data_IF_540243065441
#
_entry.id   IF_540243065441
#
_cell.length_a   1.000
_cell.length_b   1.000
_cell.length_c   1.000
_cell.angle_alpha   90.00
_cell.angle_beta   90.00
_cell.angle_gamma   90.00
#
_symmetry.space_group_name_H-M   'P 1'
#
loop_
_entity.id
_entity.type
_entity.pdbx_description
1 polymer ?
#
# COMPACT_ATOMS: atom_id res chain seq x y z
N UNK A 1 5.27 -13.00 11.36
CA UNK A 1 5.30 -13.06 9.68
C UNK A 1 4.52 -13.78 9.12
N UNK A 2 4.11 -13.69 7.64
CA UNK A 2 3.17 -14.42 6.98
C UNK A 2 3.79 -15.67 6.02
N UNK A 3 3.36 -16.61 6.40
CA UNK A 3 3.62 -17.58 5.25
C UNK A 3 2.70 -18.42 4.48
N UNK A 4 2.62 -18.92 3.27
CA UNK A 4 1.32 -19.22 2.46
C UNK A 4 1.69 -20.93 2.80
N UNK A 5 0.30 -21.65 3.66
CA UNK A 5 0.28 -22.94 3.66
C UNK A 5 0.95 -24.44 2.11
N UNK A 6 1.96 -25.01 2.83
CA UNK A 6 2.34 -25.76 1.74
C UNK A 6 3.33 -24.69 0.38
N UNK A 7 3.64 -23.79 0.87
CA UNK A 7 4.17 -22.77 -0.15
C UNK A 7 5.31 -22.36 0.72
N UNK A 8 6.87 -22.85 1.25
CA UNK A 8 7.55 -21.99 2.14
C UNK A 8 8.53 -21.21 1.04
N UNK A 9 8.54 -19.72 1.48
CA UNK A 9 8.99 -18.87 0.86
C UNK A 9 8.40 -18.52 -0.44
N UNK A 10 6.87 -18.46 -0.56
CA UNK A 10 6.31 -18.19 -1.41
C UNK A 10 6.48 -16.71 -2.03
N UNK A 11 6.93 -16.59 -3.52
CA UNK A 11 7.43 -15.10 -3.82
C UNK A 11 5.95 -14.66 -4.89
N UNK A 12 5.59 -13.41 -4.43
CA UNK A 12 4.31 -12.98 -4.41
C UNK A 12 5.07 -12.36 -5.49
N UNK A 13 5.44 -12.06 -5.79
CA UNK A 13 5.75 -10.67 -6.76
C UNK A 13 5.54 -9.98 -8.18
N UNK A 14 5.66 -11.76 -8.90
CA UNK A 14 5.15 -11.80 -9.94
C UNK A 14 4.39 -13.05 -10.45
N UNK A 15 3.44 -13.43 -11.54
CA UNK A 15 3.01 -13.85 -11.90
C UNK A 15 1.66 -15.04 -10.78
N UNK A 16 0.80 -13.55 -10.31
CA UNK A 16 -0.31 -13.63 -9.57
C UNK A 16 -1.09 -14.12 -10.28
N UNK A 17 -2.46 -14.64 -9.76
CA UNK A 17 -3.69 -14.52 -10.04
C UNK A 17 -4.68 -13.61 -8.64
N UNK A 18 -5.01 -12.63 -9.92
CA UNK A 18 -6.84 -11.88 -8.88
C UNK A 18 -6.87 -12.49 -8.08
N UNK A 19 -7.82 -12.70 -7.30
CA UNK A 19 -9.08 -13.04 -6.50
C UNK A 19 -8.75 -14.55 -6.13
N UNK A 20 -7.75 -15.10 -6.34
CA UNK A 20 -6.95 -16.32 -5.87
C UNK A 20 -6.77 -16.64 -4.79
N UNK A 21 -7.61 -16.71 -3.65
CA UNK A 21 -7.23 -16.90 -2.13
C UNK A 21 -6.13 -17.85 -1.48
N UNK A 22 -5.05 -17.49 -0.94
CA UNK A 22 -4.33 -18.39 -0.45
C UNK A 22 -3.92 -18.78 1.05
N UNK A 23 -4.40 -19.82 1.65
CA UNK A 23 -4.09 -19.83 3.19
C UNK A 23 -3.25 -19.55 3.88
N UNK A 24 -3.23 -18.87 5.23
CA UNK A 24 -1.81 -18.07 5.22
C UNK A 24 -2.13 -19.02 6.64
N UNK A 25 -0.53 -19.06 7.16
CA UNK A 25 -0.36 -19.13 8.95
C UNK A 25 0.82 -18.07 8.80
N UNK A 26 0.88 -17.80 10.43
CA UNK A 26 1.42 -16.41 10.92
C UNK A 26 2.59 -17.31 11.51
N UNK A 27 3.40 -17.08 11.84
CA UNK A 27 4.99 -17.57 13.13
C UNK A 27 5.61 -16.60 13.34
N UNK A 28 6.18 -16.77 14.58
CA UNK A 28 6.80 -15.89 15.32
C UNK A 28 7.89 -15.64 14.97
N UNK A 29 8.60 -14.31 14.84
CA UNK A 29 10.21 -14.34 15.06
C UNK A 29 10.60 -14.13 16.26
N UNK A 30 11.58 -15.38 16.11
CA UNK A 30 12.22 -15.42 17.46
C UNK A 30 12.84 -14.47 18.72
N UNK A 31 13.82 -13.67 17.54
CA UNK A 31 14.24 -12.39 18.13
C UNK A 31 14.39 -10.94 16.84
N UNK A 32 12.93 -10.60 17.12
CA UNK A 32 12.43 -9.26 16.69
C UNK A 32 13.31 -7.84 17.19
N UNK A 33 13.81 -8.22 18.45
CA UNK A 33 14.57 -6.76 19.21
C UNK A 33 15.87 -7.07 19.24
N UNK A 34 17.11 -6.61 19.20
CA UNK A 34 18.06 -7.17 19.29
C UNK A 34 18.93 -5.80 19.95
N UNK A 35 19.48 -5.87 21.16
CA UNK A 35 20.39 -4.86 21.66
C UNK A 35 21.99 -4.59 21.15
N UNK A 36 22.50 -5.10 20.24
CA UNK A 36 23.42 -4.88 18.90
C UNK A 36 23.32 -3.20 18.34
N UNK A 37 24.35 -2.46 18.35
CA UNK A 37 24.55 -1.40 18.02
C UNK A 37 24.20 -1.11 16.39
N UNK A 38 24.68 -2.44 15.60
CA UNK A 38 24.68 -2.29 14.05
C UNK A 38 24.04 -3.80 14.13
N UNK A 39 22.55 -3.73 13.17
CA UNK A 39 22.42 -5.04 12.60
C UNK A 39 22.67 -5.66 11.51
N UNK A 40 22.58 -6.40 10.79
CA UNK A 40 23.03 -6.81 9.78
C UNK A 40 21.26 -6.36 8.93
N UNK A 41 21.88 -5.98 7.47
CA UNK A 41 20.61 -5.63 6.48
C UNK A 41 19.76 -7.27 6.45
N UNK A 42 18.59 -6.72 6.97
CA UNK A 42 17.51 -7.79 6.73
C UNK A 42 17.27 -8.70 7.87
N UNK A 43 17.57 -8.55 9.10
CA UNK A 43 17.54 -9.28 10.03
C UNK A 43 17.18 -10.17 10.88
N UNK A 44 15.46 -8.66 10.51
CA UNK A 44 14.14 -9.61 11.02
C UNK A 44 13.53 -10.47 9.74
N UNK A 45 13.94 -9.50 8.50
CA UNK A 45 13.48 -10.68 7.35
C UNK A 45 14.19 -11.62 7.47
N UNK A 46 15.56 -11.87 6.85
CA UNK A 46 16.06 -13.26 7.31
C UNK A 46 15.28 -14.41 8.11
N UNK A 47 15.23 -13.99 9.26
CA UNK A 47 14.39 -15.12 10.46
C UNK A 47 13.15 -15.38 9.50
N UNK A 48 12.58 -14.57 9.28
CA UNK A 48 11.19 -14.83 8.94
C UNK A 48 11.49 -15.80 7.77
N UNK A 49 12.31 -15.35 6.48
CA UNK A 49 12.27 -16.73 5.07
C UNK A 49 12.67 -17.49 5.22
N UNK A 50 13.58 -17.53 7.05
CA UNK A 50 14.21 -19.24 7.33
C UNK A 50 12.78 -20.35 7.72
N UNK A 51 11.62 -19.32 8.26
CA UNK A 51 11.02 -20.21 8.54
C UNK A 51 9.96 -19.79 7.43
N UNK A 52 10.10 -19.54 6.16
CA UNK A 52 9.14 -19.51 5.42
C UNK A 52 7.76 -18.26 5.31
N UNK A 53 8.52 -17.18 5.35
CA UNK A 53 8.11 -16.01 4.83
C UNK A 53 7.25 -16.17 3.41
N UNK A 54 6.43 -15.46 3.33
CA UNK A 54 6.21 -14.74 1.64
C UNK A 54 7.18 -13.89 1.34
N UNK A 55 7.24 -13.82 0.19
CA UNK A 55 7.95 -12.31 -0.12
C UNK A 55 7.51 -11.57 -1.34
N UNK A 56 7.24 -10.20 -0.58
CA UNK A 56 6.73 -9.29 -1.48
C UNK A 56 7.67 -8.12 -1.71
N UNK A 57 7.26 -7.72 -2.49
CA UNK A 57 8.12 -6.06 -3.48
C UNK A 57 7.89 -5.47 -3.12
N UNK A 58 8.51 -4.59 -1.80
CA UNK A 58 8.69 -3.42 -0.96
C UNK A 58 7.52 -2.79 -0.77
N UNK A 59 7.22 -3.30 0.50
CA UNK A 59 5.72 -3.32 1.09
C UNK A 59 5.82 -1.82 1.96
N UNK A 60 4.75 -0.64 1.70
CA UNK A 60 4.65 0.29 2.48
C UNK A 60 3.47 0.58 2.69
N UNK A 61 2.24 0.92 2.28
CA UNK A 61 1.01 1.08 2.72
C UNK A 61 0.46 -0.22 3.61
N UNK A 62 -0.45 0.00 4.54
CA UNK A 62 -1.24 -1.01 5.14
C UNK A 62 -2.82 -0.13 6.29
N UNK A 63 -3.75 -0.78 5.75
CA UNK A 63 -4.77 0.00 6.54
C UNK A 63 -5.57 -1.25 6.90
N UNK A 64 -6.53 -1.12 8.11
CA UNK A 64 -7.07 -2.31 8.41
C UNK A 64 -8.68 -1.96 8.00
N UNK A 65 -9.45 -2.37 7.08
CA UNK A 65 -11.26 -2.44 7.19
C UNK A 65 -11.63 -3.72 6.41
N UNK A 66 -13.32 -3.73 7.21
CA UNK A 66 -13.88 -4.57 6.59
C UNK A 66 -13.21 -6.22 6.98
N UNK A 67 -12.68 -5.89 8.28
CA UNK A 67 -12.10 -7.66 9.34
C UNK A 67 -10.93 -7.49 8.26
N UNK A 68 -10.33 -6.90 7.34
CA UNK A 68 -9.04 -7.58 6.73
C UNK A 68 -8.06 -6.43 6.64
N UNK A 69 -6.70 -6.38 6.33
CA UNK A 69 -5.77 -5.57 6.29
C UNK A 69 -5.53 -5.58 5.08
N UNK A 70 -5.40 -4.66 4.38
CA UNK A 70 -5.19 -4.14 3.21
C UNK A 70 -4.03 -3.49 3.11
N UNK A 71 -3.15 -4.04 2.12
CA UNK A 71 -1.31 -3.60 2.08
C UNK A 71 -0.92 -3.33 0.38
N UNK A 72 -0.19 -2.56 0.43
CA UNK A 72 0.14 -2.68 -1.33
C UNK A 72 1.67 -3.13 -1.09
N UNK A 73 2.29 -3.21 -2.79
CA UNK A 73 3.15 -3.92 -2.60
C UNK A 73 4.02 -3.16 -3.59
N UNK A 74 5.21 -1.96 -3.56
CA UNK A 74 4.84 -0.73 -4.54
C UNK A 74 5.20 -0.98 -5.56
N UNK A 75 6.89 -2.57 -5.78
CA UNK A 75 6.92 -2.62 -7.13
C UNK A 75 6.82 -3.89 -7.68
N UNK A 76 5.59 -4.68 -6.99
CA UNK A 76 4.97 -5.75 -7.50
C UNK A 76 4.37 -5.90 -8.67
N UNK A 77 3.77 -7.08 -8.87
CA UNK A 77 3.40 -7.29 -10.19
C UNK A 77 4.40 -7.35 -11.43
N UNK A 78 3.56 -8.25 -12.61
CA UNK A 78 4.16 -8.43 -13.86
C UNK A 78 5.06 -7.42 -14.35
N UNK A 79 4.26 -6.14 -14.12
CA UNK A 79 4.74 -4.43 -15.06
C UNK A 79 5.89 -4.32 -13.96
N UNK A 80 5.86 -4.58 -12.73
CA UNK A 80 7.00 -4.03 -11.74
C UNK A 80 6.08 -2.68 -11.24
N UNK A 81 4.80 -2.59 -11.57
CA UNK A 81 4.16 -0.88 -11.20
C UNK A 81 3.23 -0.86 -10.47
N UNK A 82 2.72 -2.30 -9.51
CA UNK A 82 1.95 -2.14 -8.19
C UNK A 82 0.87 -3.49 -8.12
N UNK A 83 1.11 -4.09 -6.54
CA UNK A 83 0.15 -4.48 -6.53
C UNK A 83 -0.77 -4.32 -4.99
N UNK A 84 -2.08 -4.61 -5.26
CA UNK A 84 -3.04 -4.22 -3.39
C UNK A 84 -3.52 -5.47 -3.30
N UNK A 85 -2.70 -5.98 -1.75
CA UNK A 85 -3.32 -7.34 -1.60
C UNK A 85 -4.52 -7.23 -0.23
N UNK A 86 -5.32 -7.93 -0.28
CA UNK A 86 -6.21 -8.02 1.00
C UNK A 86 -5.70 -9.43 1.96
N UNK A 87 -5.51 -9.25 3.11
CA UNK A 87 -5.78 -10.43 3.83
C UNK A 87 -6.64 -10.57 4.69
N UNK A 88 -7.69 -11.06 4.83
CA UNK A 88 -8.93 -11.60 5.44
C UNK A 88 -8.54 -12.18 7.02
N UNK A 89 -8.80 -11.57 8.03
CA UNK A 89 -7.92 -12.37 9.34
C UNK A 89 -8.65 -13.19 9.99
N UNK A 90 -9.91 -13.61 9.86
CA UNK A 90 -11.06 -14.43 10.23
C UNK A 90 -10.85 -15.72 9.53
N UNK A 91 -10.34 -15.88 8.29
CA UNK A 91 -10.38 -17.23 7.15
C UNK A 91 -9.09 -16.99 6.84
N UNK A 92 -7.97 -16.16 7.83
CA UNK A 92 -6.61 -16.26 7.23
C UNK A 92 -6.60 -17.10 6.06
N UNK A 93 -7.06 -16.22 5.23
CA UNK A 93 -6.85 -15.91 3.92
C UNK A 93 -6.15 -14.36 2.84
N UNK A 94 -4.93 -14.82 2.33
CA UNK A 94 -4.58 -13.34 1.68
C UNK A 94 -5.06 -14.00 -0.13
N UNK A 95 -4.98 -12.56 -0.76
CA UNK A 95 -5.58 -12.77 -2.15
C UNK A 95 -4.98 -11.03 -2.61
N UNK A 96 -4.47 -11.31 -3.82
CA UNK A 96 -4.52 -10.32 -4.65
C UNK A 96 -5.68 -9.82 -4.78
N UNK A 97 -5.87 -8.07 -4.97
CA UNK A 97 -7.22 -8.13 -5.45
C UNK A 97 -7.10 -6.88 -6.89
N UNK A 98 -5.92 -6.15 -6.40
CA UNK A 98 -5.64 -5.77 -7.84
C UNK A 98 -3.90 -5.56 -7.92
N UNK A 99 -3.78 -5.50 -9.54
CA UNK A 99 -2.53 -5.67 -9.90
C UNK A 99 -2.05 -4.55 -11.31
N UNK A 100 -1.26 -4.11 -11.16
CA UNK A 100 -0.98 -2.78 -12.22
C UNK A 100 -0.79 -3.10 -14.00
N UNK A 101 -1.24 -3.19 -14.58
CA UNK A 101 -0.96 -3.93 -15.72
C UNK A 101 0.29 -2.84 -16.18
N UNK A 102 0.39 -1.64 -15.97
CA UNK A 102 1.54 -0.54 -16.13
C UNK A 102 1.37 0.45 -15.32
N UNK A 103 2.70 1.47 -15.25
CA UNK A 103 2.44 2.85 -14.66
C UNK A 103 1.46 3.46 -14.88
N UNK A 104 1.14 3.65 -16.55
CA UNK A 104 -0.11 4.92 -16.40
C UNK A 104 -1.67 4.27 -15.74
N UNK A 105 -1.34 2.96 -15.37
CA UNK A 105 -2.52 2.91 -14.29
C UNK A 105 -2.65 3.10 -12.90
N UNK A 106 -1.80 2.55 -12.61
CA UNK A 106 -1.04 2.73 -10.83
C UNK A 106 0.27 2.46 -10.82
N UNK A 107 1.27 3.62 -10.33
CA UNK A 107 2.17 3.89 -10.67
C UNK A 107 2.75 4.04 -8.96
N UNK A 108 3.70 2.83 -8.33
CA UNK A 108 4.34 2.48 -7.26
C UNK A 108 3.23 3.07 -6.10
N UNK A 109 2.34 2.20 -5.74
CA UNK A 109 1.41 2.58 -4.53
C UNK A 109 2.32 2.56 -2.81
N UNK A 110 2.31 3.82 -2.75
CA UNK A 110 2.52 3.71 -1.12
C UNK A 110 1.55 4.09 -0.31
N UNK A 111 0.72 4.88 -0.05
CA UNK A 111 0.03 5.01 1.12
C UNK A 111 -1.54 4.44 0.44
N UNK A 112 -2.07 3.71 1.91
CA UNK A 112 -3.14 3.57 1.47
C UNK A 112 -4.16 3.71 2.54
N UNK A 113 -5.29 4.24 2.00
CA UNK A 113 -6.57 4.22 3.70
C UNK A 113 -8.14 3.67 3.27
N UNK A 114 -8.75 3.05 3.79
CA UNK A 114 -10.18 2.67 3.61
C UNK A 114 -10.95 3.57 3.51
N UNK A 115 -12.30 3.77 2.86
CA UNK A 115 -12.97 4.28 2.39
C UNK A 115 -14.26 4.29 3.49
N UNK A 116 -15.32 5.07 3.47
CA UNK A 116 -16.36 4.59 4.19
C UNK A 116 -17.56 3.45 3.56
N UNK A 117 -17.05 3.37 2.62
CA UNK A 117 -17.75 2.06 1.55
C UNK A 117 -17.26 1.13 1.77
N UNK A 118 -16.10 0.94 2.12
CA UNK A 118 -14.93 -0.41 2.03
C UNK A 118 -14.26 -0.20 0.63
N UNK A 119 -14.34 0.92 -0.18
CA UNK A 119 -12.99 0.67 -1.07
C UNK A 119 -11.75 1.59 -0.82
N UNK A 120 -10.88 1.78 -1.86
CA UNK A 120 -9.56 1.72 -0.90
C UNK A 120 -8.93 3.79 -1.91
N UNK A 121 -8.38 4.28 -1.17
CA UNK A 121 -7.86 5.52 -1.73
C UNK A 121 -6.33 4.86 -1.53
N UNK A 122 -5.43 5.20 -2.55
CA UNK A 122 -3.97 4.25 -2.77
C UNK A 122 -3.22 5.91 -3.45
N UNK A 123 -2.21 6.47 -2.61
CA UNK A 123 -1.22 7.45 -3.13
C UNK A 123 0.10 6.86 -3.78
N UNK A 124 0.39 7.53 -5.14
CA UNK A 124 1.37 7.05 -5.62
C UNK A 124 2.33 7.73 -5.26
N UNK A 125 3.83 7.06 -5.33
CA UNK A 125 4.78 7.53 -5.06
C UNK A 125 5.87 6.86 -6.09
N UNK A 126 5.87 7.32 -7.51
CA UNK A 126 6.13 6.34 -8.69
C UNK A 126 6.94 7.73 -9.31
N UNK A 127 7.51 7.36 -10.61
CA UNK A 127 8.15 8.50 -11.90
C UNK A 127 6.99 9.31 -12.32
N UNK A 128 7.00 10.34 -13.00
CA UNK A 128 6.24 10.73 -13.83
C UNK A 128 4.68 12.11 -12.78
N UNK A 129 3.68 11.96 -13.20
CA UNK A 129 2.58 12.73 -12.78
C UNK A 129 2.43 11.62 -11.76
N UNK A 130 1.75 12.04 -10.66
CA UNK A 130 1.46 11.52 -9.53
C UNK A 130 -0.06 11.55 -9.30
N UNK A 131 -0.74 10.53 -8.86
CA UNK A 131 -1.96 10.63 -8.40
C UNK A 131 -2.68 10.19 -7.48
N UNK A 132 -3.68 10.36 -6.60
CA UNK A 132 -4.45 9.74 -5.77
C UNK A 132 -5.31 9.16 -6.70
N UNK A 133 -5.34 7.68 -6.83
CA UNK A 133 -6.48 6.60 -7.11
C UNK A 133 -7.71 5.91 -6.38
N UNK A 134 -8.85 5.92 -6.89
CA UNK A 134 -9.35 5.19 -6.03
C UNK A 134 -9.19 4.12 -6.82
N UNK A 135 -9.77 2.55 -5.69
CA UNK A 135 -9.77 1.32 -5.90
C UNK A 135 -10.96 1.04 -5.22
N UNK A 136 -12.13 0.25 -6.37
CA UNK A 136 -13.16 -0.14 -5.87
C UNK A 136 -13.50 -1.76 -5.42
N UNK A 137 -14.39 -2.05 -4.25
CA UNK A 137 -14.13 -3.34 -3.85
C UNK A 137 -14.38 -4.56 -4.82
N UNK A 138 -14.98 -3.74 -6.19
CA UNK A 138 -14.97 -4.99 -7.32
C UNK A 138 -13.29 -5.03 -7.99
N UNK A 139 -12.64 -3.97 -7.62
CA UNK A 139 -11.07 -4.10 -7.78
C UNK A 139 -10.85 -3.66 -9.14
N UNK A 140 -12.10 -2.67 -9.16
CA UNK A 140 -11.74 -1.87 -10.44
C UNK A 140 -10.69 -0.16 -10.07
N UNK A 141 -10.18 0.37 -10.84
CA UNK A 141 -9.39 1.35 -10.41
C UNK A 141 -9.89 2.35 -10.99
N UNK A 142 -9.80 4.01 -10.69
CA UNK A 142 -10.03 5.16 -11.42
C UNK A 142 -9.05 6.13 -10.62
N UNK A 143 -9.00 7.42 -11.36
CA UNK A 143 -8.51 8.78 -10.88
C UNK A 143 -8.76 9.54 -10.12
N UNK A 144 -8.36 9.68 -8.98
CA UNK A 144 -9.29 10.29 -8.28
C UNK A 144 -8.88 12.29 -8.00
N UNK A 145 -7.80 11.86 -8.10
CA UNK A 145 -6.79 13.65 -7.94
C UNK A 145 -5.52 13.27 -8.57
N UNK A 146 -5.13 13.96 -9.30
CA UNK A 146 -3.78 14.25 -10.44
C UNK A 146 -3.09 15.67 -9.50
N UNK A 147 -1.47 15.29 -9.44
CA UNK A 147 -0.85 16.25 -9.13
C UNK A 147 -0.49 17.22 -10.39
N UNK A 148 -1.14 18.56 -10.42
CA UNK A 148 -0.88 19.34 -11.45
C UNK A 148 0.57 20.38 -10.73
N UNK A 149 0.59 20.34 -9.60
CA UNK A 149 0.97 21.56 -8.69
C UNK A 149 2.86 21.56 -8.86
N UNK A 150 3.68 20.30 -8.38
CA UNK A 150 4.42 19.50 -8.70
C UNK A 150 4.96 18.20 -8.88
N UNK A 151 6.05 17.83 -8.73
CA UNK A 151 6.68 16.08 -9.05
C UNK A 151 6.81 15.79 -7.85
N UNK A 152 5.56 16.17 -6.47
CA UNK A 152 6.24 15.16 -5.81
C UNK A 152 5.12 14.49 -5.53
N UNK A 153 5.30 13.47 -4.39
CA UNK A 153 4.51 12.32 -3.97
C UNK A 153 3.52 12.45 -3.33
N UNK A 154 2.28 11.68 -3.46
CA UNK A 154 1.06 11.87 -2.75
C UNK A 154 1.48 11.16 -0.96
N UNK A 155 1.99 11.90 -0.35
CA UNK A 155 1.89 11.35 1.12
C UNK A 155 0.83 11.25 2.41
N UNK A 156 -0.06 10.52 1.62
CA UNK A 156 -1.36 9.68 2.70
C UNK A 156 -1.90 10.71 2.58
N UNK A 157 -3.45 9.40 2.71
CA UNK A 157 -4.80 9.69 2.51
C UNK A 157 -5.40 9.21 3.97
N UNK A 158 -6.53 10.17 4.44
CA UNK A 158 -7.30 9.45 5.91
C UNK A 158 -9.36 10.33 5.47
N UNK A 159 -9.74 9.82 5.94
CA UNK A 159 -11.29 9.77 6.29
C UNK A 159 -11.13 10.75 7.27
N UNK A 160 -12.11 11.88 7.59
CA UNK A 160 -12.94 12.70 8.69
C UNK A 160 -13.79 11.56 9.39
N UNK A 161 -13.45 10.95 10.85
CA UNK A 161 -14.23 9.91 11.04
C UNK A 161 -15.56 9.84 10.85
N UNK A 162 -16.52 11.30 10.32
CA UNK A 162 -17.54 10.76 9.59
C UNK A 162 -18.02 10.59 8.47
N UNK A 163 -16.68 10.24 8.01
CA UNK A 163 -16.74 9.77 6.21
C UNK A 163 -16.96 10.81 5.27
N UNK A 164 -16.79 12.33 6.03
CA UNK A 164 -17.24 13.72 5.26
C UNK A 164 -16.51 14.15 4.32
N UNK A 165 -15.16 14.00 4.80
CA UNK A 165 -13.87 14.64 4.02
C UNK A 165 -12.77 13.86 4.03
N UNK A 166 -12.33 14.03 2.94
CA UNK A 166 -11.01 13.16 2.91
C UNK A 166 -9.95 13.80 2.43
N UNK A 167 -9.31 13.56 3.42
CA UNK A 167 -7.70 14.66 3.50
C UNK A 167 -6.52 13.86 2.53
N UNK A 168 -5.96 14.64 2.09
CA UNK A 168 -4.82 14.03 1.04
C UNK A 168 -3.78 14.94 1.22
N UNK A 169 -2.20 14.06 1.05
CA UNK A 169 -1.29 15.18 1.43
C UNK A 169 -0.14 15.05 0.42
N UNK A 170 0.49 16.10 0.13
CA UNK A 170 1.79 16.36 -1.31
C UNK A 170 2.69 16.23 0.07
N UNK A 171 4.02 15.30 -0.49
CA UNK A 171 5.05 15.61 0.69
C UNK A 171 5.70 17.05 0.32
N UNK A 172 6.97 17.52 0.64
CA UNK A 172 7.12 18.46 0.92
C UNK A 172 8.92 18.33 1.92
N UNK A 173 9.78 19.90 1.44
CA UNK A 173 10.91 19.84 1.93
C UNK A 173 10.61 19.72 3.55
N UNK A 174 11.23 18.69 4.69
CA UNK A 174 11.49 19.50 5.86
C UNK A 174 12.45 20.84 6.23
N UNK A 175 13.29 20.92 5.67
CA UNK A 175 14.58 21.86 5.82
C UNK A 175 14.27 22.79 4.54
N UNK A 176 13.22 23.89 4.73
CA UNK A 176 13.04 25.15 4.04
C UNK A 176 14.13 25.97 4.13
N UNK A 177 14.88 26.18 5.02
CA UNK A 177 15.91 26.81 5.29
C UNK A 177 17.47 26.46 4.86
N UNK A 178 17.59 24.97 4.76
CA UNK A 178 19.01 24.22 3.73
C UNK A 178 18.44 24.10 2.66
N UNK A 179 17.37 24.06 1.90
CA UNK A 179 17.39 23.72 0.79
C UNK A 179 15.78 24.48 0.48
N UNK A 180 15.84 26.32 0.03
CA UNK A 180 14.63 26.84 0.38
C UNK A 180 13.64 26.62 -1.33
N UNK A 181 14.75 26.14 -2.21
CA UNK A 181 13.91 25.32 -3.47
C UNK A 181 13.81 24.35 -3.46
N UNK A 182 13.45 23.36 -2.51
CA UNK A 182 12.32 21.99 -2.26
C UNK A 182 10.70 22.62 -2.03
N UNK A 183 10.34 21.46 -2.93
CA UNK A 183 8.95 21.44 -3.01
C UNK A 183 8.20 21.87 -1.54
N UNK A 184 6.99 22.28 -2.10
CA UNK A 184 6.36 22.49 -0.70
C UNK A 184 5.12 21.67 -0.18
N UNK A 185 4.93 21.16 1.21
CA UNK A 185 4.20 20.03 1.21
C UNK A 185 2.77 20.94 1.52
N UNK A 186 1.82 19.68 1.08
CA UNK A 186 0.43 20.48 1.20
C UNK A 186 -0.38 19.46 1.50
N UNK A 187 -1.31 20.11 2.42
CA UNK A 187 -2.87 19.11 2.56
C UNK A 187 -3.93 19.93 2.19
N UNK A 188 -4.81 18.83 1.23
CA UNK A 188 -5.80 18.85 0.90
C UNK A 188 -7.26 18.46 1.65
N UNK A 189 -8.60 18.91 1.72
CA UNK A 189 -9.62 18.88 2.43
C UNK A 189 -10.57 18.55 1.25
N UNK A 190 -10.88 17.20 0.96
CA UNK A 190 -12.12 17.22 -0.36
C UNK A 190 -13.22 16.82 0.38
N UNK A 191 -14.33 17.84 0.09
CA UNK A 191 -15.41 17.18 0.58
C UNK A 191 -16.60 16.35 -0.09
N UNK A 192 -16.82 15.38 0.28
CA UNK A 192 -17.77 14.36 -0.46
C UNK A 192 -19.21 14.70 -1.54
N UNK A 193 -20.02 14.06 -1.87
CA UNK A 193 -20.37 13.06 -0.91
C UNK A 193 -19.65 11.50 -0.88
N UNK A 194 -19.22 11.46 -0.13
CA UNK A 194 -18.51 10.05 -0.35
C UNK A 194 -19.36 8.97 0.20
N UNK A 195 -20.41 8.97 0.43
CA UNK A 195 -21.73 7.86 0.48
C UNK A 195 -22.42 7.60 -0.41
N UNK A 196 -22.05 8.38 -1.58
CA UNK A 196 -23.09 8.25 -3.08
C UNK A 196 -21.79 7.65 -3.64
N UNK A 197 -20.61 7.59 -3.95
CA UNK A 197 -19.79 7.21 -4.72
C UNK A 197 -18.85 6.07 -4.41
N UNK A 198 -17.87 5.66 -5.21
CA UNK A 198 -17.10 4.32 -5.58
C UNK A 198 -16.03 3.82 -3.77
N UNK A 199 -16.22 5.41 -3.24
CA UNK A 199 -15.13 5.71 -2.19
C UNK A 199 -16.08 6.21 -0.46
#
# INVERSE_FOLDING_TARGET
ILTIEGKPQYNTMTGQRRFAPMKVKWVSIPEPDSDARELPSGFVYNQGLEKGAAQFARLEGCWYGDRSIFFNATSGGDAGAGQVWQYHIGRRELQLIFESPSLEVLNSPDNICVSPRGGLVLCEDGSGVQHVRGLTRGGEIFDLVRNDLNSSEWAGACFSPQGRTLFVNIQGETRPLQNPAGEKGMTFAIWGPWELGAL
#
